data_IF_504744006620
#
_entry.id   IF_504744006620
#
_cell.length_a   1.000
_cell.length_b   1.000
_cell.length_c   1.000
_cell.angle_alpha   90.00
_cell.angle_beta   90.00
_cell.angle_gamma   90.00
#
_symmetry.space_group_name_H-M   'P 1'
#
loop_
_entity.id
_entity.type
_entity.pdbx_description
1 polymer ?
#
# COMPACT_ATOMS: atom_id res chain seq x y z
N UNK A 1 -3.24 -2.25 -23.98
CA UNK A 1 -3.93 -1.93 -25.34
C UNK A 1 -5.50 -1.41 -24.86
N UNK A 2 -6.35 -0.93 -25.18
CA UNK A 2 -7.63 -0.53 -25.26
C UNK A 2 -8.38 -1.40 -24.86
N UNK A 3 -8.84 -2.58 -24.98
CA UNK A 3 -9.66 -3.01 -24.46
C UNK A 3 -9.37 -3.79 -23.17
N UNK A 4 -8.42 -4.23 -22.91
CA UNK A 4 -7.74 -4.17 -21.75
C UNK A 4 -8.48 -3.22 -20.25
N UNK A 5 -7.73 -1.90 -20.74
CA UNK A 5 -8.46 -0.36 -20.33
C UNK A 5 -9.88 -0.28 -20.27
N UNK A 6 -10.48 -0.75 -21.10
CA UNK A 6 -11.80 -0.79 -21.39
C UNK A 6 -12.52 -1.70 -20.01
N UNK A 7 -12.11 -2.91 -20.13
CA UNK A 7 -12.62 -4.00 -19.51
C UNK A 7 -12.35 -3.19 -17.79
N UNK A 8 -10.99 -2.95 -17.61
CA UNK A 8 -10.32 -2.31 -16.30
C UNK A 8 -11.50 -1.17 -15.63
N UNK A 9 -12.08 0.13 -16.42
CA UNK A 9 -12.40 0.76 -16.00
C UNK A 9 -14.06 0.45 -15.97
N UNK A 10 -14.34 -0.46 -16.52
CA UNK A 10 -16.16 -1.16 -16.72
C UNK A 10 -15.66 -1.69 -15.44
N UNK A 11 -14.85 -2.71 -14.46
CA UNK A 11 -14.76 -3.15 -13.98
C UNK A 11 -15.01 -2.22 -12.27
N UNK A 12 -13.97 -1.57 -12.18
CA UNK A 12 -13.65 0.01 -11.31
C UNK A 12 -15.25 0.23 -10.96
N UNK A 13 -15.68 0.70 -12.03
CA UNK A 13 -17.45 1.12 -11.95
C UNK A 13 -18.11 0.45 -11.36
N UNK A 14 -17.78 -1.13 -11.27
CA UNK A 14 -18.82 -2.11 -10.83
C UNK A 14 -19.61 -2.35 -11.53
N UNK A 15 -19.33 -2.10 -13.29
CA UNK A 15 -20.65 -2.45 -14.16
C UNK A 15 -20.42 -3.58 -14.78
N UNK A 16 -21.67 -4.46 -14.91
CA UNK A 16 -21.39 -5.68 -16.25
C UNK A 16 -21.59 -4.95 -17.51
N UNK A 17 -21.04 -5.66 -18.96
CA UNK A 17 -21.27 -5.30 -19.87
C UNK A 17 -22.32 -4.73 -20.59
N UNK A 18 -23.77 -5.13 -19.74
CA UNK A 18 -25.25 -4.75 -20.36
C UNK A 18 -25.32 -3.83 -19.57
N UNK A 19 -25.07 -3.43 -18.43
CA UNK A 19 -25.20 -2.24 -17.03
C UNK A 19 -24.57 -1.15 -18.16
N UNK A 20 -23.18 -1.35 -18.27
CA UNK A 20 -22.25 -0.06 -18.94
C UNK A 20 -23.23 -0.06 -20.81
N UNK A 21 -23.63 -1.07 -20.98
CA UNK A 21 -24.06 -0.74 -22.60
C UNK A 21 -25.95 0.35 -22.27
N UNK A 22 -26.80 0.18 -21.40
CA UNK A 22 -27.78 1.05 -20.90
C UNK A 22 -27.29 2.08 -20.37
N UNK A 23 -25.93 2.50 -19.97
CA UNK A 23 -25.63 4.33 -19.31
C UNK A 23 -25.24 5.21 -20.61
N UNK A 24 -24.71 3.82 -21.73
CA UNK A 24 -24.34 4.61 -23.00
C UNK A 24 -24.50 5.54 -23.63
N UNK A 25 -23.68 6.82 -23.91
CA UNK A 25 -24.29 7.68 -24.98
C UNK A 25 -23.13 8.18 -26.09
N UNK A 26 -23.02 8.03 -27.28
CA UNK A 26 -24.45 6.99 -28.23
C UNK A 26 -24.45 5.87 -27.45
N UNK A 27 -25.17 5.08 -27.88
CA UNK A 27 -26.18 4.29 -27.47
C UNK A 27 -25.22 2.78 -28.27
N UNK A 28 -24.59 1.76 -27.04
CA UNK A 28 -23.45 0.90 -27.96
C UNK A 28 -24.26 -0.53 -27.35
N UNK A 29 -24.11 -1.55 -28.04
CA UNK A 29 -24.57 -3.30 -27.47
C UNK A 29 -23.81 -3.84 -26.69
N UNK A 30 -24.09 -4.38 -25.50
CA UNK A 30 -23.22 -5.52 -24.79
C UNK A 30 -22.29 -6.08 -26.02
N UNK A 31 -22.23 -6.80 -27.01
CA UNK A 31 -22.17 -7.59 -27.62
C UNK A 31 -20.53 -6.79 -27.96
N UNK A 32 -20.80 -5.20 -28.39
CA UNK A 32 -20.03 -4.40 -29.09
C UNK A 32 -19.01 -4.09 -28.04
N UNK A 33 -19.10 -3.66 -26.88
CA UNK A 33 -18.37 -3.23 -25.84
C UNK A 33 -17.71 -4.69 -25.90
N UNK A 34 -17.95 -5.95 -25.38
CA UNK A 34 -17.25 -7.03 -25.70
C UNK A 34 -15.82 -7.41 -26.65
N UNK A 35 -16.79 -6.91 -27.43
CA UNK A 35 -15.96 -6.57 -28.90
C UNK A 35 -14.56 -5.91 -29.19
N UNK A 36 -14.83 -4.64 -28.07
CA UNK A 36 -13.92 -3.49 -27.57
C UNK A 36 -12.92 -4.25 -26.78
N UNK A 37 -13.62 -4.80 -25.64
CA UNK A 37 -12.56 -5.62 -24.71
C UNK A 37 -11.44 -6.52 -24.75
N UNK A 38 -12.04 -7.02 -26.26
CA UNK A 38 -10.95 -8.74 -26.75
C UNK A 38 -10.34 -7.68 -27.87
N UNK A 39 -10.25 -6.79 -28.03
CA UNK A 39 -9.81 -5.37 -28.97
C UNK A 39 -9.81 -6.34 -30.38
N UNK A 40 -10.87 -7.16 -30.68
CA UNK A 40 -11.55 -7.68 -32.08
C UNK A 40 -12.46 -6.43 -32.61
N UNK A 41 -12.82 -5.43 -32.28
CA UNK A 41 -13.32 -3.99 -32.38
C UNK A 41 -12.68 -3.07 -31.80
N UNK A 42 -12.33 -1.63 -32.78
CA UNK A 42 -12.34 -0.65 -31.97
C UNK A 42 -13.34 0.68 -31.84
N UNK A 43 -13.80 0.85 -31.17
CA UNK A 43 -14.70 2.19 -31.14
C UNK A 43 -14.56 3.15 -32.00
N UNK A 44 -15.39 3.78 -32.07
CA UNK A 44 -15.33 5.49 -32.49
C UNK A 44 -14.99 6.19 -31.92
N UNK A 45 -14.33 6.99 -32.24
CA UNK A 45 -14.00 8.47 -31.19
C UNK A 45 -15.22 9.07 -30.51
N UNK A 46 -16.72 9.16 -31.05
CA UNK A 46 -17.59 9.50 -30.11
C UNK A 46 -18.11 8.31 -29.38
N UNK A 47 -17.98 7.13 -29.51
CA UNK A 47 -17.80 5.78 -28.75
C UNK A 47 -16.94 5.73 -27.67
N UNK A 48 -15.83 6.16 -28.00
CA UNK A 48 -14.73 6.63 -27.33
C UNK A 48 -14.79 7.89 -25.94
N UNK A 49 -15.20 8.87 -26.53
CA UNK A 49 -15.55 9.77 -25.78
C UNK A 49 -16.64 9.54 -24.35
N UNK A 50 -17.96 8.22 -25.20
CA UNK A 50 -19.04 7.72 -24.37
C UNK A 50 -18.64 7.22 -23.13
N UNK A 51 -17.32 6.25 -23.80
CA UNK A 51 -16.94 5.21 -22.79
C UNK A 51 -16.40 5.89 -21.90
N UNK A 52 -15.35 6.89 -22.18
CA UNK A 52 -15.29 7.90 -20.75
C UNK A 52 -15.80 8.55 -20.33
N UNK A 53 -16.64 9.36 -20.29
CA UNK A 53 -17.86 9.65 -19.82
C UNK A 53 -19.03 8.94 -18.98
N UNK A 54 -18.90 7.28 -19.32
CA UNK A 54 -19.98 6.54 -19.18
C UNK A 54 -19.22 5.88 -17.59
N UNK A 55 -17.66 5.70 -17.94
CA UNK A 55 -16.79 4.87 -16.76
C UNK A 55 -15.87 5.92 -15.77
N UNK A 56 -16.36 7.41 -16.12
CA UNK A 56 -15.56 8.07 -15.23
C UNK A 56 -14.15 8.30 -15.68
N UNK A 57 -13.11 7.71 -16.33
CA UNK A 57 -11.78 8.17 -16.89
C UNK A 57 -11.51 8.60 -17.96
N UNK A 58 -10.37 8.96 -17.73
CA UNK A 58 -10.14 10.12 -19.13
C UNK A 58 -9.41 9.18 -20.57
N UNK A 59 -9.63 10.13 -21.61
CA UNK A 59 -9.16 9.51 -22.54
C UNK A 59 -7.58 8.77 -22.61
N UNK A 60 -7.21 9.51 -22.31
CA UNK A 60 -5.55 9.14 -21.93
C UNK A 60 -5.41 7.98 -21.24
N UNK A 61 -6.26 7.13 -20.35
CA UNK A 61 -6.47 6.13 -19.81
C UNK A 61 -7.12 5.33 -20.27
N UNK A 62 -8.00 5.32 -21.30
CA UNK A 62 -8.28 4.24 -22.21
C UNK A 62 -7.04 3.77 -23.43
N UNK A 63 -6.42 5.04 -23.75
CA UNK A 63 -5.29 5.18 -24.96
C UNK A 63 -3.88 4.29 -24.70
N UNK A 64 -3.66 5.10 -23.78
CA UNK A 64 -1.95 4.87 -23.27
C UNK A 64 -2.63 3.92 -21.93
N UNK A 65 -1.40 2.95 -21.94
CA UNK A 65 -0.96 2.11 -20.90
C UNK A 65 0.47 2.17 -20.97
N UNK A 66 0.90 2.48 -19.12
CA UNK A 66 2.09 2.15 -18.65
C UNK A 66 1.72 0.98 -17.69
N UNK A 67 1.10 0.15 -17.35
CA UNK A 67 0.48 -0.74 -16.75
C UNK A 67 0.63 -2.23 -17.39
N UNK A 68 1.23 -3.21 -18.03
CA UNK A 68 0.84 -4.15 -18.49
C UNK A 68 0.20 -5.74 -17.70
N UNK A 69 0.33 -5.68 -16.57
CA UNK A 69 0.04 -6.94 -15.45
C UNK A 69 0.38 -6.25 -13.94
N UNK A 70 -0.45 -6.54 -13.69
CA UNK A 70 -0.03 -6.24 -11.75
C UNK A 70 0.34 -7.97 -11.29
N UNK A 71 1.45 -8.20 -11.42
CA UNK A 71 1.92 -9.82 -11.42
C UNK A 71 1.92 -10.15 -9.85
N UNK A 72 1.79 -10.99 -8.90
CA UNK A 72 1.57 -11.68 -7.99
C UNK A 72 0.82 -11.12 -6.80
N UNK A 73 -0.25 -10.35 -7.47
CA UNK A 73 -1.65 -10.11 -6.94
C UNK A 73 -1.61 -11.32 -5.30
N UNK A 74 -1.73 -11.37 -4.62
CA UNK A 74 -2.03 -11.98 -3.72
C UNK A 74 -2.60 -10.99 -2.65
N UNK A 75 -4.23 -11.30 -3.57
CA UNK A 75 -5.70 -11.06 -2.94
C UNK A 75 -5.46 -12.05 -1.35
N UNK A 76 -4.96 -12.01 -0.48
CA UNK A 76 -5.24 -12.66 0.76
C UNK A 76 -6.78 -13.79 0.10
N UNK A 77 -6.26 -15.00 0.50
CA UNK A 77 -7.62 -15.60 0.48
C UNK A 77 -8.11 -15.62 1.73
N UNK A 78 -8.87 -14.42 2.14
CA UNK A 78 -9.94 -14.14 2.98
C UNK A 78 -11.18 -14.78 1.92
N UNK A 79 -11.43 -15.70 2.61
CA UNK A 79 -12.67 -16.50 2.44
C UNK A 79 -13.85 -15.62 2.47
N UNK A 80 -13.76 -14.22 1.58
CA UNK A 80 -15.37 -13.65 1.44
C UNK A 80 -15.43 -12.10 0.54
N UNK A 81 -14.05 -12.19 -0.11
CA UNK A 81 -13.63 -11.12 -0.87
C UNK A 81 -14.46 -11.71 -2.32
N UNK A 82 -15.35 -11.04 -3.05
CA UNK A 82 -16.43 -11.30 -3.82
C UNK A 82 -15.13 -11.56 -5.43
N UNK A 83 -15.40 -11.91 -6.31
CA UNK A 83 -14.61 -11.65 -7.78
C UNK A 83 -14.57 -10.18 -8.31
N UNK A 84 -15.98 -9.64 -7.48
CA UNK A 84 -16.15 -8.61 -8.31
C UNK A 84 -15.58 -7.39 -7.52
N UNK A 85 -15.01 -7.55 -5.93
CA UNK A 85 -14.55 -6.83 -5.25
C UNK A 85 -13.09 -6.66 -5.89
N UNK A 86 -12.50 -7.92 -5.80
CA UNK A 86 -11.36 -8.23 -6.40
C UNK A 86 -11.12 -7.65 -7.69
N UNK A 87 -12.02 -7.29 -8.64
CA UNK A 87 -11.56 -7.07 -9.99
C UNK A 87 -12.01 -5.49 -9.75
N UNK A 88 -12.32 -4.89 -9.00
CA UNK A 88 -12.66 -3.71 -8.83
C UNK A 88 -11.79 -2.96 -7.81
N UNK A 89 -10.96 -3.75 -6.83
CA UNK A 89 -9.55 -3.23 -5.98
C UNK A 89 -8.38 -3.16 -7.09
N UNK A 90 -8.13 -3.91 -7.88
CA UNK A 90 -7.49 -4.18 -8.71
C UNK A 90 -6.99 -3.17 -10.40
N UNK A 91 -8.67 -2.66 -10.91
CA UNK A 91 -8.73 -1.32 -11.35
C UNK A 91 -8.39 -0.32 -10.90
N UNK A 92 -8.94 -0.11 -9.47
CA UNK A 92 -8.62 1.35 -8.78
C UNK A 92 -6.77 1.79 -8.63
N UNK A 93 -6.17 0.29 -8.34
CA UNK A 93 -4.87 0.04 -7.74
C UNK A 93 -4.22 0.43 -9.27
N UNK A 94 -4.59 -0.49 -11.05
CA UNK A 94 -4.04 -0.16 -11.84
C UNK A 94 -4.00 1.71 -12.31
N UNK A 95 -5.26 2.02 -11.95
CA UNK A 95 -4.97 3.53 -12.44
C UNK A 95 -3.79 4.58 -11.69
N UNK A 96 -3.79 4.08 -10.24
CA UNK A 96 -3.26 4.52 -9.68
C UNK A 96 -1.74 4.83 -10.03
N UNK A 97 -1.29 3.33 -9.78
CA UNK A 97 -0.21 3.34 -10.60
C UNK A 97 0.37 3.80 -11.76
N UNK A 98 -0.56 3.85 -12.61
CA UNK A 98 -0.45 4.62 -14.17
C UNK A 98 -0.26 5.60 -13.77
N UNK A 99 -0.95 6.64 -13.09
CA UNK A 99 -0.57 8.11 -13.05
C UNK A 99 0.67 8.27 -12.47
N UNK A 100 1.11 7.44 -11.24
CA UNK A 100 1.99 7.63 -10.49
C UNK A 100 3.16 7.51 -11.36
N UNK A 101 3.40 6.26 -12.57
CA UNK A 101 4.56 6.07 -13.09
C UNK A 101 4.39 7.14 -14.39
N UNK A 102 3.64 7.55 -15.05
CA UNK A 102 3.36 8.72 -15.50
C UNK A 102 4.08 10.01 -15.34
N UNK A 103 3.88 10.41 -14.20
CA UNK A 103 4.61 11.65 -13.17
C UNK A 103 5.96 11.58 -13.22
N UNK A 104 6.52 9.90 -13.11
CA UNK A 104 7.90 9.39 -12.99
C UNK A 104 8.66 10.18 -14.33
N UNK A 105 7.55 9.41 -15.24
CA UNK A 105 8.41 9.56 -16.29
C UNK A 105 8.64 11.26 -17.00
N UNK A 106 7.33 11.92 -16.90
CA UNK A 106 7.41 13.08 -17.43
C UNK A 106 8.56 13.53 -16.90
N UNK A 107 9.19 13.23 -15.37
CA UNK A 107 9.91 14.04 -14.65
C UNK A 107 11.64 13.22 -15.12
N UNK A 108 11.07 12.44 -15.53
CA UNK A 108 12.46 11.81 -16.70
C UNK A 108 13.26 11.26 -15.34
N UNK A 109 12.46 10.43 -14.43
CA UNK A 109 12.84 9.74 -13.24
C UNK A 109 13.62 8.75 -13.67
N UNK A 110 15.01 8.22 -13.05
CA UNK A 110 15.71 7.06 -13.36
C UNK A 110 14.64 6.32 -12.84
N UNK A 111 14.66 4.66 -13.26
CA UNK A 111 14.16 3.08 -12.72
C UNK A 111 14.51 3.15 -11.23
N UNK A 112 13.93 2.73 -10.14
CA UNK A 112 14.32 2.01 -9.07
C UNK A 112 14.94 0.77 -9.65
N UNK A 113 16.18 0.57 -8.71
CA UNK A 113 16.36 -0.48 -8.99
C UNK A 113 15.78 -1.76 -8.20
N UNK A 114 16.12 -3.30 -7.90
CA UNK A 114 15.18 -3.94 -7.12
C UNK A 114 16.17 -3.91 -5.49
N UNK A 115 14.62 -3.34 -4.70
CA UNK A 115 15.11 -2.67 -3.50
C UNK A 115 15.64 -4.14 -2.58
N UNK A 116 15.07 -5.55 -2.84
CA UNK A 116 14.99 -6.79 -2.51
C UNK A 116 16.30 -7.76 -2.92
N UNK A 117 17.19 -7.22 -4.11
CA UNK A 117 18.25 -8.36 -4.68
C UNK A 117 18.81 -8.75 -3.48
N UNK A 118 19.50 -7.98 -2.31
CA UNK A 118 20.70 -8.43 -1.79
C UNK A 118 19.82 -9.48 -0.40
N UNK A 119 18.28 -9.48 -0.37
CA UNK A 119 17.99 -10.28 0.94
C UNK A 119 16.44 -11.43 0.51
N UNK A 120 16.35 -11.40 -0.62
CA UNK A 120 15.10 -12.45 -1.33
C UNK A 120 15.63 -13.49 -1.03
N UNK A 121 14.29 -14.35 -0.79
CA UNK A 121 14.89 -15.87 -0.53
C UNK A 121 13.67 -16.59 -0.74
N UNK A 122 13.89 -17.55 -0.89
CA UNK A 122 12.45 -18.30 -1.41
C UNK A 122 11.86 -19.24 -0.70
N UNK A 123 12.43 -19.93 0.50
CA UNK A 123 12.04 -20.46 1.39
C UNK A 123 12.33 -20.32 2.48
N UNK A 124 11.59 -20.10 3.71
CA UNK A 124 12.47 -20.35 5.10
C UNK A 124 11.03 -21.65 6.28
N UNK A 125 12.92 -22.10 6.73
CA UNK A 125 12.09 -23.25 7.43
C UNK A 125 11.51 -22.79 9.01
N UNK A 126 11.82 -21.56 9.66
CA UNK A 126 11.55 -21.49 10.77
C UNK A 126 11.23 -19.91 11.12
N UNK A 127 10.64 -19.77 11.97
CA UNK A 127 10.02 -18.02 12.55
C UNK A 127 11.30 -17.22 12.83
N UNK A 128 12.33 -18.16 13.32
CA UNK A 128 14.03 -17.24 13.46
C UNK A 128 14.72 -17.30 12.31
N UNK A 129 14.59 -17.69 11.36
CA UNK A 129 15.27 -17.34 9.58
C UNK A 129 14.34 -16.47 9.43
N UNK A 130 13.12 -15.96 9.68
CA UNK A 130 12.14 -15.18 8.34
C UNK A 130 12.42 -13.58 9.90
N UNK A 131 12.70 -13.84 11.28
CA UNK A 131 13.37 -12.67 11.73
C UNK A 131 14.45 -12.39 11.75
N UNK A 132 15.51 -13.15 11.31
CA UNK A 132 16.76 -12.88 10.52
C UNK A 132 16.88 -12.20 9.16
N UNK A 133 15.84 -12.29 8.88
CA UNK A 133 15.79 -12.09 7.44
C UNK A 133 15.27 -10.20 7.33
N UNK A 134 14.27 -10.26 8.64
CA UNK A 134 14.14 -8.86 8.89
C UNK A 134 14.98 -8.05 9.21
N UNK A 135 16.07 -8.84 10.42
CA UNK A 135 17.36 -8.27 10.11
C UNK A 135 18.51 -7.66 9.31
N UNK A 136 18.41 -8.27 8.54
CA UNK A 136 19.19 -8.91 7.33
C UNK A 136 18.97 -7.57 6.29
N UNK A 137 17.74 -7.35 6.07
CA UNK A 137 17.04 -6.43 5.10
C UNK A 137 17.26 -5.04 5.62
N UNK A 138 17.75 -4.64 7.60
CA UNK A 138 17.00 -3.34 7.98
C UNK A 138 19.07 -2.84 7.85
N UNK A 139 19.86 -3.94 8.11
CA UNK A 139 21.44 -3.98 8.16
C UNK A 139 21.20 -3.26 6.35
N UNK A 140 20.92 -3.87 5.09
CA UNK A 140 20.89 -3.58 3.61
C UNK A 140 20.78 -2.39 3.32
N UNK A 141 19.52 -1.75 3.93
CA UNK A 141 19.11 -0.85 4.17
C UNK A 141 19.77 0.37 4.77
N UNK A 142 20.39 0.11 6.52
CA UNK A 142 21.02 0.98 6.73
C UNK A 142 20.27 1.13 7.59
N UNK A 143 19.50 1.09 8.32
CA UNK A 143 18.26 1.38 9.61
C UNK A 143 18.92 0.94 10.46
N UNK A 144 20.12 0.40 11.18
CA UNK A 144 20.25 0.35 12.20
C UNK A 144 19.40 -0.47 13.34
N UNK A 145 19.05 -0.10 14.41
CA UNK A 145 18.28 -1.02 15.29
C UNK A 145 17.03 0.19 15.73
N UNK A 146 17.42 1.47 15.57
CA UNK A 146 16.51 2.25 15.92
C UNK A 146 14.85 2.50 15.11
N UNK A 147 13.88 2.46 15.81
CA UNK A 147 12.38 2.61 15.03
C UNK A 147 12.27 3.15 14.49
N UNK A 148 11.47 2.73 12.67
CA UNK A 148 11.49 3.50 11.72
C UNK A 148 10.49 4.27 11.89
N UNK A 149 11.42 5.89 11.50
CA UNK A 149 10.38 6.64 11.87
C UNK A 149 8.99 6.85 10.77
N UNK A 150 9.24 6.45 9.70
CA UNK A 150 7.81 6.40 8.94
C UNK A 150 8.27 5.18 8.01
N UNK A 151 7.62 4.05 8.10
CA UNK A 151 7.01 2.55 7.03
C UNK A 151 7.26 3.68 5.79
N UNK A 152 5.86 4.17 5.58
CA UNK A 152 5.49 5.09 4.12
C UNK A 152 6.59 5.24 3.26
N UNK A 153 7.16 6.50 4.24
CA UNK A 153 8.52 6.81 3.60
C UNK A 153 9.86 6.13 3.21
N UNK A 154 9.68 5.39 4.07
CA UNK A 154 11.09 4.36 3.86
C UNK A 154 10.91 3.49 2.34
N UNK A 155 9.59 2.84 2.70
CA UNK A 155 8.94 2.26 1.45
C UNK A 155 9.23 3.08 0.19
N UNK A 156 8.64 4.38 0.13
CA UNK A 156 8.86 5.18 -1.08
C UNK A 156 10.50 5.84 -1.19
N UNK A 157 11.20 5.66 -0.45
CA UNK A 157 12.57 5.85 -0.71
C UNK A 157 13.32 4.80 -1.06
N UNK A 158 12.77 4.05 -1.14
CA UNK A 158 13.56 2.77 -2.05
C UNK A 158 12.72 2.58 -2.95
N UNK A 159 11.97 2.92 -3.44
CA UNK A 159 11.36 3.04 -4.64
C UNK A 159 10.16 2.14 -5.05
N UNK A 160 9.78 1.18 -3.78
CA UNK A 160 8.27 0.49 -4.05
C UNK A 160 7.30 1.81 -3.92
N UNK A 161 6.10 1.62 -4.90
CA UNK A 161 4.46 2.44 -4.66
C UNK A 161 3.97 1.98 -3.53
N UNK A 162 3.68 3.02 -2.56
CA UNK A 162 2.64 2.78 -1.43
C UNK A 162 1.64 3.33 -2.22
N UNK A 163 0.37 2.94 -2.13
CA UNK A 163 -0.97 3.45 -2.61
C UNK A 163 -1.81 3.38 -1.52
N UNK A 164 -2.69 4.03 -1.16
CA UNK A 164 -3.78 3.80 -0.56
C UNK A 164 -5.06 3.69 -0.77
N UNK A 165 -5.68 2.59 -0.68
CA UNK A 165 -7.09 2.52 -1.37
C UNK A 165 -8.25 1.67 -0.72
N UNK A 166 -9.70 2.45 -1.16
CA UNK A 166 -11.19 1.83 -0.42
C UNK A 166 -10.69 0.20 -0.46
N UNK A 167 -10.48 -0.77 0.44
CA UNK A 167 -10.70 -1.94 0.19
C UNK A 167 -11.99 -2.21 1.24
N UNK A 168 -12.48 -3.16 0.86
CA UNK A 168 -13.12 -4.25 1.55
C UNK A 168 -12.76 -4.61 3.43
N UNK A 169 -13.38 -4.35 4.05
CA UNK A 169 -13.40 -4.39 5.68
C UNK A 169 -12.34 -5.68 5.98
N UNK A 170 -12.72 -6.90 5.23
CA UNK A 170 -11.57 -8.15 5.78
C UNK A 170 -10.09 -7.80 4.73
N UNK A 171 -9.77 -6.76 4.17
CA UNK A 171 -8.54 -6.88 3.31
C UNK A 171 -8.00 -5.92 4.18
N UNK A 172 -6.41 -5.85 4.57
CA UNK A 172 -5.67 -4.54 5.10
C UNK A 172 -4.69 -4.24 3.89
N UNK A 173 -4.34 -4.99 3.35
CA UNK A 173 -3.39 -4.51 2.04
C UNK A 173 -3.48 -5.70 1.32
N UNK A 174 -2.15 -5.51 0.17
CA UNK A 174 -1.53 -6.48 -0.95
C UNK A 174 -0.12 -6.14 -1.63
N UNK A 175 0.38 -6.80 -1.89
CA UNK A 175 1.46 -6.30 -2.04
C UNK A 175 1.73 -7.02 -4.18
N UNK A 176 2.28 -6.36 -4.84
CA UNK A 176 2.09 -6.58 -6.35
C UNK A 176 3.42 -6.01 -7.12
N UNK A 177 3.86 -6.79 -8.16
CA UNK A 177 5.01 -6.47 -9.26
C UNK A 177 4.19 -6.08 -10.11
N UNK A 178 4.52 -4.72 -10.75
CA UNK A 178 3.98 -3.93 -11.55
C UNK A 178 4.83 -4.31 -12.93
N UNK A 179 3.92 -5.09 -14.35
CA UNK A 179 4.55 -5.18 -15.44
C UNK A 179 4.48 -3.77 -15.72
N UNK A 180 5.29 -3.32 -16.84
CA UNK A 180 5.43 -2.65 -17.05
C UNK A 180 5.45 -2.84 -18.91
N UNK A 181 5.04 -1.97 -19.52
CA UNK A 181 4.63 -1.70 -20.90
C UNK A 181 6.43 -1.72 -21.34
N UNK A 182 6.44 -2.24 -22.85
CA UNK A 182 7.85 -2.48 -23.20
C UNK A 182 9.30 -2.83 -22.64
N UNK A 183 10.46 -2.24 -22.76
CA UNK A 183 11.64 -2.76 -22.00
C UNK A 183 11.37 -1.92 -20.60
N UNK A 184 10.48 -1.46 -20.27
CA UNK A 184 10.47 -0.92 -18.90
C UNK A 184 10.72 -1.83 -17.77
N UNK A 185 11.49 -1.58 -16.69
CA UNK A 185 12.03 -2.25 -15.72
C UNK A 185 10.68 -2.45 -14.67
N UNK A 186 10.58 -3.35 -14.14
CA UNK A 186 9.44 -3.90 -13.61
C UNK A 186 9.12 -3.12 -11.94
N UNK A 187 8.02 -2.48 -11.61
CA UNK A 187 7.67 -1.77 -9.97
C UNK A 187 7.28 -2.53 -9.07
N UNK A 188 7.94 -2.39 -8.19
CA UNK A 188 7.16 -3.02 -6.58
C UNK A 188 6.06 -2.16 -6.14
N UNK A 189 4.69 -2.46 -5.71
CA UNK A 189 3.78 -1.69 -5.41
C UNK A 189 3.12 -2.75 -3.61
N UNK A 190 2.77 -1.61 -3.01
CA UNK A 190 2.54 -2.20 -1.66
C UNK A 190 0.64 -0.98 -1.73
N UNK A 191 -0.22 -1.89 -1.37
CA UNK A 191 -1.12 -1.21 -1.70
C UNK A 191 -2.08 -1.32 -0.20
N UNK A 192 -2.27 -0.43 0.74
CA UNK A 192 -3.00 -0.18 2.13
C UNK A 192 -4.42 -0.35 1.83
N UNK A 193 -5.48 -0.60 2.41
CA UNK A 193 -6.50 0.11 3.37
C UNK A 193 -6.32 1.51 3.83
N UNK A 194 -7.22 2.70 3.06
CA UNK A 194 -6.87 3.85 3.70
C UNK A 194 -8.13 4.21 5.12
N UNK A 195 -8.65 3.13 5.09
CA UNK A 195 -9.46 2.81 6.83
C UNK A 195 -9.13 2.55 7.66
N UNK A 196 -7.45 2.18 7.71
CA UNK A 196 -6.73 1.52 9.27
C UNK A 196 -6.28 2.75 9.91
N UNK A 197 -6.38 2.02 11.47
CA UNK A 197 -5.50 3.47 11.92
C UNK A 197 -4.05 2.95 11.86
N UNK A 198 -3.28 4.10 12.50
CA UNK A 198 -1.48 4.02 11.72
C UNK A 198 -0.62 2.72 12.50
N UNK A 199 -0.98 2.06 13.70
CA UNK A 199 -0.29 1.29 14.29
C UNK A 199 -0.50 0.04 13.27
N UNK A 200 -1.94 -0.53 12.87
CA UNK A 200 -1.85 -1.19 11.81
C UNK A 200 -1.30 -1.17 10.49
N UNK A 201 -1.54 0.36 10.14
CA UNK A 201 -0.95 1.00 8.64
C UNK A 201 0.42 -0.02 8.56
N UNK A 202 1.78 0.57 9.48
CA UNK A 202 2.60 0.23 9.52
C UNK A 202 2.51 -1.11 9.92
N UNK A 203 2.02 -1.81 10.51
CA UNK A 203 2.11 -3.05 10.74
C UNK A 203 1.74 -4.02 9.17
N UNK A 204 0.89 -3.42 8.97
CA UNK A 204 0.46 -4.15 7.10
C UNK A 204 1.70 -3.80 6.32
N UNK A 205 2.38 -2.42 6.47
CA UNK A 205 3.29 -2.29 5.66
C UNK A 205 4.52 -3.25 5.75
N UNK A 206 5.09 -3.55 6.76
CA UNK A 206 6.11 -4.22 7.25
C UNK A 206 5.77 -5.39 7.01
N UNK A 207 4.85 -6.48 7.32
CA UNK A 207 3.91 -7.37 6.53
C UNK A 207 3.76 -7.87 5.34
N UNK A 208 3.44 -6.85 4.43
CA UNK A 208 3.48 -6.94 2.69
C UNK A 208 4.84 -6.69 2.32
N UNK A 209 5.98 -5.89 2.66
CA UNK A 209 6.78 -6.34 2.42
C UNK A 209 7.71 -7.31 3.07
N UNK A 210 7.42 -7.97 3.82
CA UNK A 210 7.70 -9.70 4.16
C UNK A 210 7.31 -10.38 3.10
N UNK A 211 6.19 -10.60 2.49
CA UNK A 211 5.70 -11.22 1.25
C UNK A 211 6.77 -10.92 0.13
N UNK A 212 7.08 -9.60 -0.19
CA UNK A 212 8.37 -9.45 -1.25
C UNK A 212 9.58 -9.63 -0.96
N UNK A 213 9.76 -10.11 0.33
CA UNK A 213 11.34 -10.79 0.88
C UNK A 213 11.64 -12.36 1.02
N UNK A 214 10.40 -13.07 1.67
CA UNK A 214 10.08 -14.47 1.62
C UNK A 214 9.03 -14.86 0.60
N UNK A 215 9.14 -15.72 -0.36
CA UNK A 215 8.28 -16.44 -1.05
C UNK A 215 7.30 -17.36 -0.24
N UNK A 216 7.79 -18.36 0.28
CA UNK A 216 7.55 -19.70 0.85
C UNK A 216 7.76 -20.09 2.31
N UNK A 217 7.31 -21.27 2.82
CA UNK A 217 7.77 -21.90 3.64
C UNK A 217 7.90 -23.17 3.88
N UNK A 218 9.14 -23.69 4.36
CA UNK A 218 9.41 -25.38 3.82
C UNK A 218 9.20 -25.94 5.10
N UNK A 219 8.78 -25.55 6.57
CA UNK A 219 8.85 -26.36 7.49
C UNK A 219 7.51 -27.19 7.90
N UNK A 220 7.39 -28.21 8.12
CA UNK A 220 5.84 -28.59 8.40
C UNK A 220 5.36 -27.99 9.45
N UNK A 221 5.43 -27.19 10.94
CA UNK A 221 5.45 -26.93 12.11
C UNK A 221 5.19 -24.84 11.21
N UNK A 222 5.67 -24.61 10.47
CA UNK A 222 5.70 -22.62 10.03
C UNK A 222 4.34 -22.31 9.11
N UNK A 223 3.56 -21.73 9.09
CA UNK A 223 3.05 -21.45 8.60
C UNK A 223 3.02 -19.89 7.93
N UNK A 224 3.20 -19.52 6.32
CA UNK A 224 3.80 -18.24 6.03
C UNK A 224 2.98 -17.18 6.80
N UNK A 225 1.89 -17.11 6.97
CA UNK A 225 1.00 -15.76 7.53
C UNK A 225 1.53 -15.43 8.89
N UNK A 226 2.40 -16.66 9.84
CA UNK A 226 2.92 -16.39 11.19
C UNK A 226 4.35 -16.17 10.58
N UNK A 227 5.24 -16.69 9.78
CA UNK A 227 6.44 -16.19 9.16
C UNK A 227 6.29 -15.08 8.62
N UNK A 228 5.16 -14.44 8.52
CA UNK A 228 5.34 -12.69 8.06
C UNK A 228 5.09 -11.73 9.08
N UNK A 229 4.20 -12.20 10.35
CA UNK A 229 4.01 -11.61 10.99
C UNK A 229 5.34 -11.36 12.09
N UNK A 230 6.25 -12.42 12.04
CA UNK A 230 7.19 -12.77 12.63
C UNK A 230 8.28 -12.10 12.07
N UNK A 231 8.68 -11.21 10.79
CA UNK A 231 9.33 -10.84 9.80
C UNK A 231 8.88 -9.24 10.20
N UNK A 232 7.56 -8.86 10.02
CA UNK A 232 6.82 -7.57 10.40
C UNK A 232 7.22 -7.16 11.79
N UNK A 233 7.34 -7.79 12.86
CA UNK A 233 7.46 -7.36 14.39
C UNK A 233 8.99 -7.30 14.51
N UNK A 234 9.79 -8.04 13.75
CA UNK A 234 11.32 -7.93 13.67
C UNK A 234 11.67 -6.74 12.96
N UNK A 235 10.85 -6.43 12.05
CA UNK A 235 11.33 -5.73 11.22
C UNK A 235 11.43 -3.79 11.80
N UNK A 236 9.95 -3.89 12.46
CA UNK A 236 9.46 -2.47 13.52
C UNK A 236 10.23 -2.70 14.54
N UNK A 237 10.28 -3.70 15.63
CA UNK A 237 10.62 -3.54 16.86
C UNK A 237 11.93 -4.61 17.32
N UNK A 238 13.33 -4.34 16.77
CA UNK A 238 14.11 -4.95 16.84
C UNK A 238 14.49 -5.53 17.96
N UNK A 239 14.76 -7.07 18.34
CA UNK A 239 15.16 -7.76 19.66
C UNK A 239 15.97 -7.33 20.26
N UNK A 240 17.27 -7.05 20.03
CA UNK A 240 17.84 -6.67 20.59
C UNK A 240 17.92 -5.21 20.92
N UNK A 241 17.43 -4.20 20.44
CA UNK A 241 16.54 -3.03 20.71
C UNK A 241 16.17 -3.08 22.16
N UNK A 242 14.54 -3.99 21.86
CA UNK A 242 13.98 -3.72 23.06
C UNK A 242 14.52 -4.42 24.17
N UNK A 243 15.13 -5.62 24.06
CA UNK A 243 16.05 -5.77 25.03
C UNK A 243 16.62 -4.70 25.71
N UNK A 244 17.61 -4.12 25.13
CA UNK A 244 17.99 -2.68 25.66
C UNK A 244 16.95 -1.84 26.59
N UNK A 245 15.70 -1.79 26.22
CA UNK A 245 14.82 -1.25 26.69
C UNK A 245 14.02 -1.11 27.76
N UNK A 246 13.80 -2.53 27.79
CA UNK A 246 12.95 -3.32 28.77
C UNK A 246 13.60 -4.49 29.67
N UNK A 247 14.93 -4.47 29.12
CA UNK A 247 15.74 -5.88 30.04
C UNK A 247 15.07 -6.73 29.46
N UNK A 248 16.21 -8.21 29.14
CA UNK A 248 16.25 -9.61 28.23
C UNK A 248 15.05 -10.16 29.22
N UNK A 249 14.51 -10.11 30.24
CA UNK A 249 13.71 -11.00 31.07
C UNK A 249 12.63 -10.22 31.75
N UNK A 250 11.40 -10.49 32.36
CA UNK A 250 10.72 -9.89 33.05
C UNK A 250 9.40 -10.95 33.01
N UNK A 251 8.87 -10.63 34.47
CA UNK A 251 7.65 -11.07 35.11
C UNK A 251 6.24 -10.67 34.46
N UNK A 252 6.25 -9.38 34.49
CA UNK A 252 5.56 -8.97 33.89
C UNK A 252 5.67 -7.50 33.13
N UNK A 253 4.62 -6.43 33.01
CA UNK A 253 5.04 -5.15 32.12
C UNK A 253 3.68 -4.29 32.97
N UNK A 254 4.27 -3.03 32.76
CA UNK A 254 2.94 -2.31 33.67
C UNK A 254 2.16 -1.43 32.42
N UNK A 255 0.86 -1.33 31.95
CA UNK A 255 0.13 -0.59 31.35
C UNK A 255 0.75 0.49 30.57
N UNK A 256 1.17 1.48 31.18
CA UNK A 256 2.01 2.50 31.13
C UNK A 256 3.35 2.55 30.39
N UNK A 257 3.78 1.45 30.89
CA UNK A 257 4.89 1.19 30.11
C UNK A 257 4.95 0.60 28.57
N UNK A 258 3.71 -0.20 28.43
CA UNK A 258 2.82 -0.72 27.18
C UNK A 258 2.65 0.46 26.20
N UNK A 259 2.05 1.03 26.56
CA UNK A 259 1.51 2.45 26.29
C UNK A 259 2.79 3.65 25.38
N UNK A 260 3.99 3.45 26.13
CA UNK A 260 5.15 4.28 25.90
C UNK A 260 5.55 3.50 24.83
N UNK A 261 5.92 2.16 24.76
CA UNK A 261 6.61 1.20 24.31
C UNK A 261 6.26 1.27 22.88
N UNK A 262 4.92 1.11 22.74
CA UNK A 262 3.76 1.23 21.55
C UNK A 262 3.96 2.42 20.80
N UNK A 263 4.02 3.44 21.23
CA UNK A 263 4.34 4.75 20.85
C UNK A 263 5.66 5.27 19.96
N UNK A 264 6.43 4.63 20.98
CA UNK A 264 8.25 4.57 20.60
C UNK A 264 8.25 3.99 19.07
N UNK A 265 7.90 2.77 19.59
CA UNK A 265 7.66 1.59 17.92
C UNK A 265 6.74 2.17 17.02
N UNK A 266 5.65 3.01 17.22
CA UNK A 266 4.88 3.05 16.11
C UNK A 266 4.10 1.67 15.75
N UNK A 267 3.78 0.78 16.67
CA UNK A 267 3.17 -0.48 16.71
C UNK A 267 2.20 -0.79 17.82
N UNK A 268 1.06 -1.61 17.43
CA UNK A 268 0.22 -1.71 18.37
C UNK A 268 0.31 -2.17 19.37
N UNK A 269 -0.58 -1.84 20.23
CA UNK A 269 -0.23 -2.60 21.80
C UNK A 269 -0.47 -4.25 21.84
N UNK A 270 -1.48 -4.49 21.30
CA UNK A 270 -1.10 -6.22 20.75
C UNK A 270 -0.02 -6.48 20.25
N UNK A 271 0.70 -6.37 19.22
CA UNK A 271 2.01 -6.63 18.29
C UNK A 271 2.98 -6.42 19.22
N UNK A 272 3.06 -5.67 20.51
CA UNK A 272 4.09 -5.24 21.21
C UNK A 272 4.06 -6.32 22.37
N UNK A 273 2.58 -6.96 22.44
CA UNK A 273 2.56 -7.99 24.02
C UNK A 273 3.01 -9.27 23.00
N UNK A 274 3.03 -9.18 21.95
CA UNK A 274 2.94 -10.30 21.32
C UNK A 274 4.64 -10.50 20.76
N UNK A 275 5.15 -9.18 20.53
CA UNK A 275 6.81 -9.57 20.47
C UNK A 275 7.20 -9.33 21.72
N UNK A 276 7.14 -9.55 22.31
CA UNK A 276 7.81 -9.37 24.03
C UNK A 276 7.48 -10.88 23.91
N UNK A 277 6.86 -11.46 23.93
CA UNK A 277 6.53 -12.87 24.28
C UNK A 277 7.58 -13.48 23.02
N UNK A 278 7.32 -13.24 21.85
CA UNK A 278 8.76 -14.06 20.85
C UNK A 278 10.04 -13.65 20.92
N UNK A 279 10.80 -12.56 21.26
CA UNK A 279 11.91 -12.36 22.11
C UNK A 279 12.20 -12.63 23.49
N UNK A 280 11.20 -13.46 23.73
CA UNK A 280 11.39 -14.28 25.04
C UNK A 280 11.98 -13.21 26.31
N UNK A 281 11.35 -11.90 25.84
CA UNK A 281 11.18 -11.18 27.50
C UNK A 281 10.29 -11.26 28.63
N UNK A 282 8.85 -11.49 28.22
CA UNK A 282 7.71 -11.93 28.93
C UNK A 282 7.14 -12.96 28.67
N UNK A 283 7.21 -14.37 29.76
CA UNK A 283 6.89 -15.53 29.34
C UNK A 283 4.89 -15.78 28.82
N UNK A 284 5.21 -16.86 28.13
CA UNK A 284 3.82 -17.01 27.30
C UNK A 284 2.56 -17.05 28.09
N UNK A 285 2.49 -17.85 29.25
CA UNK A 285 1.12 -17.61 30.05
C UNK A 285 0.99 -16.08 31.20
N UNK A 286 1.85 -14.95 30.47
CA UNK A 286 1.72 -13.86 31.23
C UNK A 286 0.80 -12.78 29.64
N UNK A 287 1.24 -13.30 28.34
CA UNK A 287 0.59 -12.84 27.21
C UNK A 287 -1.32 -13.23 27.33
N UNK A 288 -1.31 -14.57 27.53
CA UNK A 288 -2.02 -15.34 27.63
C UNK A 288 -3.02 -14.82 28.71
N UNK A 289 -2.58 -14.64 29.93
CA UNK A 289 -3.59 -13.81 30.97
C UNK A 289 -3.96 -12.40 30.15
N UNK A 290 -2.76 -11.59 29.99
CA UNK A 290 -3.02 -10.29 29.32
C UNK A 290 -4.29 -10.51 28.08
N UNK A 291 -4.59 -10.91 27.43
CA UNK A 291 -5.30 -11.33 25.97
C UNK A 291 -6.46 -12.04 26.70
N UNK A 292 -6.61 -12.36 28.31
CA UNK A 292 -8.05 -13.30 28.31
C UNK A 292 -8.67 -12.28 29.32
N UNK A 293 -7.70 -10.88 29.67
CA UNK A 293 -7.74 -9.74 30.80
C UNK A 293 -8.36 -8.93 30.45
N UNK A 294 -7.10 -7.69 30.36
CA UNK A 294 -7.05 -6.41 30.28
C UNK A 294 -7.05 -5.62 28.69
N UNK A 295 -6.14 -6.98 28.15
CA UNK A 295 -5.54 -6.74 26.92
C UNK A 295 -6.95 -7.50 25.76
N UNK A 296 -8.40 -7.63 26.13
CA UNK A 296 -9.06 -8.73 25.26
C UNK A 296 -9.21 -8.10 24.38
N UNK A 297 -9.94 -6.62 24.20
CA UNK A 297 -10.43 -6.18 23.16
C UNK A 297 -9.18 -5.39 22.15
N UNK A 298 -8.22 -5.55 22.55
CA UNK A 298 -6.62 -4.96 21.97
C UNK A 298 -6.39 -5.06 20.23
N UNK A 299 -7.20 -6.00 19.90
CA UNK A 299 -7.40 -6.78 18.40
C UNK A 299 -8.20 -6.05 17.50
N UNK A 300 -9.21 -5.31 18.13
CA UNK A 300 -10.07 -4.86 17.49
C UNK A 300 -10.34 -3.30 17.85
N UNK A 301 -9.54 -2.78 19.15
CA UNK A 301 -9.83 -1.85 19.62
C UNK A 301 -8.38 -1.48 20.47
N UNK A 302 -7.47 0.09 19.06
CA UNK A 302 -6.61 -0.16 20.05
C UNK A 302 -6.95 0.74 20.98
N UNK A 303 -5.41 0.40 22.44
CA UNK A 303 -6.10 1.74 23.47
C UNK A 303 -4.73 2.47 23.02
N UNK A 304 -5.37 3.64 23.34
CA UNK A 304 -4.56 5.32 23.36
C UNK A 304 -4.00 5.23 21.23
N UNK A 305 -4.94 5.21 20.71
CA UNK A 305 -4.17 5.06 19.16
C UNK A 305 -3.47 6.26 19.19
N UNK A 306 -2.42 5.79 18.02
CA UNK A 306 -1.79 7.09 17.54
C UNK A 306 -2.22 8.35 16.33
N UNK A 307 -2.46 9.61 17.13
CA UNK A 307 -3.44 10.72 16.24
C UNK A 307 -2.79 10.88 14.83
N UNK A 308 -3.71 10.27 14.06
CA UNK A 308 -3.03 10.91 12.81
C UNK A 308 -2.48 12.75 12.78
N UNK A 309 -1.39 12.68 11.80
CA UNK A 309 -0.77 13.74 11.81
C UNK A 309 -0.31 14.74 13.23
N UNK A 310 -0.26 13.53 14.01
CA UNK A 310 1.12 14.21 14.90
C UNK A 310 2.04 12.80 15.44
N UNK A 311 2.75 13.15 15.52
CA UNK A 311 4.35 12.10 15.61
C UNK A 311 4.46 11.50 14.17
N UNK A 312 4.47 10.48 14.68
CA UNK A 312 4.93 9.06 13.31
C UNK A 312 3.59 9.02 12.56
N UNK A 313 2.27 9.52 13.33
CA UNK A 313 1.24 9.89 12.10
C UNK A 313 1.30 10.61 11.22
N UNK A 314 1.90 11.72 11.31
CA UNK A 314 2.15 12.83 10.73
C UNK A 314 3.10 12.16 9.78
N UNK A 315 3.71 10.84 9.77
CA UNK A 315 4.53 10.35 8.31
C UNK A 315 4.40 9.46 7.54
N UNK A 316 3.03 8.73 8.08
CA UNK A 316 2.25 7.39 7.45
C UNK A 316 1.35 7.61 6.32
N UNK A 317 1.74 9.02 5.92
CA UNK A 317 0.56 9.20 4.49
C UNK A 317 1.36 9.19 3.22
N UNK A 318 1.48 8.13 2.15
CA UNK A 318 2.12 8.36 1.13
C UNK A 318 1.94 9.44 0.42
N UNK A 319 2.90 10.47 0.14
CA UNK A 319 3.10 11.81 0.19
C UNK A 319 4.10 12.03 -1.77
N UNK A 320 4.59 11.13 -1.73
CA UNK A 320 6.00 11.02 -2.40
C UNK A 320 4.88 11.57 -4.40
N UNK A 321 3.81 10.61 -4.63
CA UNK A 321 2.79 10.88 -5.67
C UNK A 321 2.86 12.50 -5.75
N UNK A 322 1.70 13.00 -4.70
CA UNK A 322 1.86 14.68 -4.46
C UNK A 322 2.74 15.32 -5.05
N UNK A 323 3.60 14.99 -4.09
CA UNK A 323 5.72 15.64 -3.94
C UNK A 323 5.79 15.84 -5.77
N UNK A 324 4.94 14.66 -6.39
CA UNK A 324 6.17 14.41 -8.02
C UNK A 324 5.34 15.07 -8.91
N UNK A 325 3.69 15.44 -8.44
CA UNK A 325 2.72 16.42 -9.14
C UNK A 325 2.88 17.35 -9.35
N UNK A 326 3.44 18.31 -7.85
CA UNK A 326 3.13 19.45 -7.47
C UNK A 326 5.06 19.85 -8.73
N UNK A 327 6.04 18.77 -7.79
CA UNK A 327 7.23 19.16 -9.16
C UNK A 327 7.25 19.17 -10.29
N UNK A 328 6.73 18.48 -11.52
CA UNK A 328 5.93 18.70 -12.41
C UNK A 328 5.08 19.74 -12.85
N UNK A 329 4.21 20.37 -11.87
CA UNK A 329 3.13 21.58 -12.40
C UNK A 329 4.78 22.93 -11.97
N UNK A 330 5.13 22.59 -11.07
CA UNK A 330 6.40 24.15 -10.79
C UNK A 330 7.43 24.23 -11.54
N UNK A 331 7.91 23.03 -12.56
CA UNK A 331 8.87 22.85 -13.62
C UNK A 331 7.83 22.78 -15.25
N UNK A 332 6.31 23.28 -15.22
CA UNK A 332 5.80 23.62 -16.26
C UNK A 332 5.24 22.34 -17.08
N UNK A 333 5.79 21.06 -16.55
CA UNK A 333 5.79 19.89 -17.45
C UNK A 333 4.22 19.50 -17.43
N UNK A 334 3.49 19.95 -16.67
CA UNK A 334 1.86 19.70 -16.59
C UNK A 334 1.12 20.75 -16.70
N UNK A 335 -0.15 20.98 -16.96
CA UNK A 335 -1.00 21.92 -16.33
C UNK A 335 -1.62 21.86 -15.17
N UNK A 336 -2.47 23.17 -14.45
CA UNK A 336 -3.06 23.21 -13.50
C UNK A 336 -3.63 21.88 -13.24
N UNK A 337 -4.61 22.20 -14.50
CA UNK A 337 -5.78 21.05 -14.58
C UNK A 337 -5.38 19.77 -14.65
N UNK A 338 -4.22 19.44 -15.45
CA UNK A 338 -3.86 17.95 -15.24
C UNK A 338 -3.52 17.75 -13.89
N UNK A 339 -2.93 18.46 -12.88
CA UNK A 339 -2.24 18.21 -11.84
C UNK A 339 -3.77 18.23 -10.51
N UNK A 340 -4.67 18.61 -10.95
CA UNK A 340 -5.88 18.60 -10.54
C UNK A 340 -6.60 17.79 -10.88
N UNK A 341 -6.52 17.12 -11.95
CA UNK A 341 -7.12 15.78 -12.11
C UNK A 341 -5.94 14.65 -11.74
N UNK A 342 -5.07 14.14 -11.62
CA UNK A 342 -3.88 13.15 -11.03
C UNK A 342 -4.31 13.62 -9.55
N UNK A 343 -4.61 14.71 -8.72
CA UNK A 343 -4.46 14.39 -7.37
C UNK A 343 -5.80 14.67 -7.04
N UNK A 344 -6.98 14.42 -8.08
CA UNK A 344 -8.41 14.79 -7.81
C UNK A 344 -8.89 15.69 -6.18
N UNK A 345 -8.02 16.88 -6.56
CA UNK A 345 -8.75 17.97 -6.12
C UNK A 345 -9.04 19.23 -7.03
N UNK A 346 -9.33 20.14 -6.09
CA UNK A 346 -9.92 21.24 -7.27
C UNK A 346 -8.90 22.53 -7.58
N UNK A 347 -9.29 22.90 -8.96
CA UNK A 347 -8.33 24.08 -9.52
C UNK A 347 -7.25 25.41 -8.21
N UNK A 348 -8.20 25.40 -7.33
CA UNK A 348 -8.42 26.43 -6.21
C UNK A 348 -7.15 25.90 -4.95
N UNK A 349 -7.25 24.41 -4.71
CA UNK A 349 -6.59 23.87 -4.05
C UNK A 349 -5.27 23.50 -4.71
N UNK A 350 -5.22 23.17 -6.06
CA UNK A 350 -3.86 23.13 -6.51
C UNK A 350 -2.91 24.70 -6.71
N UNK A 351 -3.75 25.37 -7.36
CA UNK A 351 -3.01 26.82 -6.85
C UNK A 351 -2.67 27.14 -5.81
N UNK A 352 -3.54 26.98 -4.92
CA UNK A 352 -3.06 27.39 -3.50
C UNK A 352 -1.38 26.56 -2.69
N UNK A 353 -1.61 25.68 -3.70
CA UNK A 353 -0.41 24.37 -2.97
C UNK A 353 1.17 24.44 -4.07
N UNK A 354 0.87 26.03 -4.85
CA UNK A 354 2.12 26.02 -5.77
C UNK A 354 2.33 27.69 -5.02
N UNK A 355 1.40 28.45 -4.62
CA UNK A 355 1.86 29.88 -4.33
C UNK A 355 1.18 29.99 -2.85
N UNK A 356 1.29 28.99 -2.34
CA UNK A 356 1.06 29.51 -0.83
C UNK A 356 -0.39 30.38 -0.03
N UNK A 357 -0.63 30.46 1.17
CA UNK A 357 -1.52 30.86 1.84
C UNK A 357 -1.50 31.92 1.11
N UNK A 358 -2.42 32.67 0.10
CA UNK A 358 -2.36 34.32 0.16
C UNK A 358 -2.30 35.04 1.48
N UNK A 359 -1.31 35.83 1.46
CA UNK A 359 -1.23 36.86 2.80
C UNK A 359 -2.38 38.14 2.94
N UNK A 360 -3.36 38.19 3.51
CA UNK A 360 -4.19 38.94 3.58
C UNK A 360 -3.15 40.39 4.19
N UNK A 361 -2.60 41.27 3.47
CA UNK A 361 -2.22 42.39 3.77
C UNK A 361 -3.14 42.88 4.11
N UNK A 362 -3.46 43.09 5.25
CA UNK A 362 -4.30 44.32 5.87
C UNK A 362 -3.36 45.80 5.88
N UNK A 363 -3.22 46.49 4.90
CA UNK A 363 -3.54 47.86 4.93
C UNK A 363 -4.09 48.78 6.40
#
# INVERSE_FOLDING_TARGET
MLGERLKIARKKAGLSLRELAAVMDPPVSAQAISKYESNEMMPSSRVLVGLGKALGVSLDFLMSGEVEELAGVEFRKHSGTSARDRARVEAIVTEALEDYLAIEDILDLPPAGDPFAAVRCDQVASYEEAESLAGKLRMEWKLGMDPVPSMTGLLEDKGIKVIEADFPDNVSGMTCVVKRTGQRPDTEAIVISENINIERKRFTLAHELAHRVVRDVSGKDIKLENAMHRFAGAFLVPADHLKREVGPRRHGIAYHEIMELKKFYGVSAAALLMRLRDVGILPGAVIVYAFRTYARSWRKEEPEPIEDGIGIGAFEQPKRFEGLVYRALAEQLISPARAAQLLKRSLAEIERGIRGPREQWRV
#
